data_IF_336193577418
#
_entry.id   IF_336193577418
#
_cell.length_a   1.000
_cell.length_b   1.000
_cell.length_c   1.000
_cell.angle_alpha   90.00
_cell.angle_beta   90.00
_cell.angle_gamma   90.00
#
_symmetry.space_group_name_H-M   'P 1'
#
loop_
_entity.id
_entity.type
_entity.pdbx_description
1 polymer ?
#
# COMPACT_ATOMS: atom_id res chain seq x y z
N UNK A 1 13.90 12.10 4.61
CA UNK A 1 12.44 12.30 4.66
C UNK A 1 11.74 10.97 4.49
N UNK A 2 10.86 10.73 5.76
CA UNK A 2 9.94 9.37 5.63
C UNK A 2 8.68 9.31 4.67
N UNK A 3 8.26 8.27 3.99
CA UNK A 3 7.20 8.45 2.70
C UNK A 3 6.34 7.23 3.24
N UNK A 4 5.04 7.12 3.28
CA UNK A 4 4.60 5.99 3.72
C UNK A 4 3.30 6.34 2.27
N UNK A 5 3.45 5.14 1.35
CA UNK A 5 2.71 4.84 0.05
C UNK A 5 1.48 3.87 0.98
N UNK A 6 -0.08 4.07 1.24
CA UNK A 6 -0.97 3.36 1.20
C UNK A 6 -1.92 2.71 -0.19
N UNK A 7 -1.68 1.61 -0.17
CA UNK A 7 -2.25 0.95 -1.47
C UNK A 7 -3.07 -0.26 -0.64
N UNK A 8 -4.38 -0.84 -1.54
CA UNK A 8 -5.47 -1.92 -0.85
C UNK A 8 -3.97 -2.67 -1.83
N UNK A 9 -3.83 -2.92 -2.22
CA UNK A 9 -2.63 -4.22 -2.84
C UNK A 9 -1.69 -3.84 -3.94
N UNK A 10 -0.77 -4.65 -3.92
CA UNK A 10 0.53 -4.66 -4.96
C UNK A 10 -0.13 -5.91 -5.83
N UNK A 11 -1.06 -6.73 -5.78
CA UNK A 11 -1.16 -8.12 -6.27
C UNK A 11 -2.02 -8.06 -7.66
N UNK A 12 -2.91 -7.00 -7.31
CA UNK A 12 -3.93 -6.32 -8.56
C UNK A 12 -3.31 -5.64 -9.57
N UNK A 13 -3.38 -6.03 -10.71
CA UNK A 13 -2.55 -5.61 -12.33
C UNK A 13 -3.08 -4.61 -12.24
N UNK A 14 -3.66 -3.70 -11.74
CA UNK A 14 -4.57 -2.03 -11.62
C UNK A 14 -3.50 -1.22 -12.38
N UNK A 15 -3.69 0.17 -12.83
CA UNK A 15 -3.31 1.44 -12.74
C UNK A 15 -2.93 2.08 -11.49
N UNK A 16 -3.62 2.31 -10.52
CA UNK A 16 -3.06 2.81 -9.01
C UNK A 16 -1.85 2.34 -8.70
N UNK A 17 -1.97 0.52 -8.58
CA UNK A 17 -1.34 -0.37 -8.32
C UNK A 17 0.21 -0.47 -8.70
N UNK A 18 0.33 0.00 -10.14
CA UNK A 18 1.37 0.13 -10.83
C UNK A 18 2.02 1.40 -10.73
N UNK A 19 1.20 2.53 -10.53
CA UNK A 19 1.51 4.10 -10.12
C UNK A 19 2.19 4.10 -9.12
N UNK A 20 1.70 3.02 -7.61
CA UNK A 20 2.08 3.24 -6.66
C UNK A 20 3.58 2.51 -6.81
N UNK A 21 3.88 1.31 -7.48
CA UNK A 21 5.41 0.94 -6.95
C UNK A 21 6.26 1.86 -8.11
N UNK A 22 5.88 2.35 -9.22
CA UNK A 22 6.36 3.03 -9.98
C UNK A 22 7.27 4.37 -9.15
N UNK A 23 6.32 4.96 -8.60
CA UNK A 23 6.41 6.24 -8.11
C UNK A 23 7.59 6.23 -6.79
N UNK A 24 6.94 5.22 -5.57
CA UNK A 24 7.79 4.95 -4.82
C UNK A 24 9.36 4.28 -5.05
N UNK A 25 9.31 3.34 -6.22
CA UNK A 25 10.79 3.44 -6.23
C UNK A 25 11.74 4.77 -6.90
N UNK A 26 11.14 5.49 -7.67
CA UNK A 26 11.61 6.82 -7.96
C UNK A 26 12.06 7.51 -6.62
N UNK A 27 10.87 7.62 -5.74
CA UNK A 27 11.28 8.24 -4.33
C UNK A 27 12.26 7.60 -3.89
N UNK A 28 12.40 6.60 -3.98
CA UNK A 28 13.66 5.59 -2.88
C UNK A 28 14.60 5.57 -3.36
N UNK A 29 14.71 5.85 -4.97
CA UNK A 29 15.98 6.17 -5.86
C UNK A 29 16.42 7.31 -5.72
N UNK A 30 15.88 8.44 -5.11
CA UNK A 30 15.91 9.94 -4.52
C UNK A 30 16.43 9.97 -3.41
N UNK A 31 16.60 9.14 -2.60
CA UNK A 31 17.42 8.71 -0.85
C UNK A 31 16.30 8.92 0.25
N UNK A 32 15.20 9.04 -0.74
CA UNK A 32 13.82 8.82 0.05
C UNK A 32 13.52 7.47 1.19
N UNK A 33 13.41 7.39 2.33
CA UNK A 33 12.76 6.19 3.24
C UNK A 33 11.74 5.83 2.86
N UNK A 34 11.02 4.95 1.86
CA UNK A 34 9.92 4.51 1.81
C UNK A 34 9.69 3.09 2.10
N UNK A 35 8.19 3.13 2.57
CA UNK A 35 7.50 2.14 3.05
C UNK A 35 6.21 1.97 2.74
N UNK A 36 5.72 1.03 2.13
CA UNK A 36 4.47 0.22 1.94
C UNK A 36 3.59 -0.31 2.72
N UNK A 37 2.51 0.63 2.87
CA UNK A 37 1.62 -0.32 3.56
C UNK A 37 0.39 -1.03 2.96
N UNK A 38 -0.19 -2.14 2.91
CA UNK A 38 -0.85 -2.78 1.69
C UNK A 38 -2.23 -3.31 2.87
N UNK A 39 -3.53 -3.29 2.44
CA UNK A 39 -4.60 -4.32 2.91
C UNK A 39 -4.33 -5.70 3.12
N UNK A 40 -4.12 -6.09 1.58
CA UNK A 40 -4.30 -7.67 1.22
C UNK A 40 -2.57 -7.83 0.81
N UNK A 41 -2.14 -8.77 0.57
CA UNK A 41 -1.05 -9.47 -0.27
C UNK A 41 0.30 -9.84 0.40
N UNK A 42 0.72 -11.52 0.43
CA UNK A 42 2.02 -11.39 0.96
C UNK A 42 2.89 -11.56 -0.24
N UNK A 43 2.48 -11.63 -1.51
CA UNK A 43 2.72 -11.68 -2.95
C UNK A 43 2.55 -10.56 -3.46
N UNK A 44 3.46 -9.32 -3.58
CA UNK A 44 3.07 -8.59 -4.72
C UNK A 44 3.51 -8.67 -6.30
N UNK A 45 3.06 -7.97 -7.53
CA UNK A 45 2.86 -8.69 -8.66
C UNK A 45 3.84 -7.53 -9.36
N UNK A 46 3.93 -6.55 -8.66
CA UNK A 46 5.20 -5.37 -9.50
C UNK A 46 6.30 -5.42 -8.46
N UNK A 47 7.47 -4.98 -9.53
CA UNK A 47 8.98 -4.59 -9.07
C UNK A 47 8.76 -3.25 -8.29
N UNK A 48 9.50 -3.23 -6.92
CA UNK A 48 9.46 -1.80 -6.28
C UNK A 48 10.48 -1.85 -5.71
N UNK A 49 11.10 -0.61 -4.90
CA UNK A 49 11.74 -0.49 -3.96
C UNK A 49 11.56 0.08 -2.64
N UNK A 50 11.51 -0.18 -1.20
CA UNK A 50 11.20 -0.17 -0.21
C UNK A 50 11.17 -1.26 0.63
N UNK A 51 10.73 -0.61 2.21
CA UNK A 51 10.07 -1.76 3.11
C UNK A 51 8.83 -1.77 2.62
N UNK A 52 7.92 -3.08 2.95
CA UNK A 52 6.82 -3.62 2.56
C UNK A 52 6.29 -4.12 4.19
N UNK A 53 4.97 -3.59 4.00
CA UNK A 53 4.03 -3.78 5.04
C UNK A 53 2.71 -4.76 4.92
N UNK A 54 2.25 -5.62 5.31
CA UNK A 54 0.71 -5.66 5.12
C UNK A 54 0.06 -6.15 6.47
N UNK A 55 -1.40 -5.84 6.26
CA UNK A 55 -2.51 -6.21 7.19
C UNK A 55 -3.13 -7.40 7.04
N UNK A 56 -2.41 -7.93 6.07
CA UNK A 56 -2.73 -9.49 6.03
C UNK A 56 -4.63 -9.79 5.76
N UNK A 57 -5.16 -8.98 5.21
CA UNK A 57 -6.76 -9.10 5.18
C UNK A 57 -6.91 -9.99 4.11
N UNK A 58 -7.93 -10.96 3.95
CA UNK A 58 -8.11 -11.95 3.13
C UNK A 58 -8.56 -11.12 1.80
N UNK A 59 -8.82 -11.73 0.78
CA UNK A 59 -9.37 -11.89 -0.80
C UNK A 59 -10.42 -10.64 -0.22
N UNK A 60 -10.45 -9.55 -0.40
CA UNK A 60 -11.85 -8.57 0.01
C UNK A 60 -12.57 -7.84 -1.36
N UNK A 61 -12.42 -8.32 -2.58
CA UNK A 61 -12.49 -8.45 -4.03
C UNK A 61 -13.84 -9.17 -3.76
N UNK A 62 -14.67 -9.86 -3.05
CA UNK A 62 -15.66 -10.72 -3.09
C UNK A 62 -16.72 -9.09 -2.56
N UNK A 63 -16.39 -8.28 -1.76
CA UNK A 63 -17.67 -7.40 -1.28
C UNK A 63 -16.93 -5.50 -1.96
N UNK A 64 -17.11 -5.46 -2.47
CA UNK A 64 -16.62 -3.59 -2.59
C UNK A 64 -17.20 -2.53 -1.69
N UNK A 65 -18.19 -3.04 -1.10
CA UNK A 65 -18.53 -2.24 0.09
C UNK A 65 -17.57 -2.60 1.37
N UNK A 66 -17.54 -3.51 1.66
CA UNK A 66 -16.69 -3.54 2.69
C UNK A 66 -15.57 -3.29 2.75
N UNK A 67 -14.97 -3.64 1.50
CA UNK A 67 -13.66 -2.54 0.83
C UNK A 67 -13.34 -1.11 1.04
N UNK A 68 -14.38 -0.17 0.93
CA UNK A 68 -14.65 0.72 1.17
C UNK A 68 -14.36 1.31 3.10
N UNK A 69 -15.35 0.40 3.23
CA UNK A 69 -15.40 0.49 5.24
C UNK A 69 -13.99 0.72 5.46
N UNK A 70 -13.52 -0.90 5.33
CA UNK A 70 -12.18 -1.24 5.99
C UNK A 70 -10.89 -0.45 5.77
N UNK A 71 -10.51 -0.01 4.27
CA UNK A 71 -9.58 1.43 4.36
C UNK A 71 -9.80 2.38 4.96
N UNK A 72 -11.04 3.05 5.11
CA UNK A 72 -11.27 4.39 6.46
C UNK A 72 -11.39 3.56 7.63
N UNK A 73 -11.85 2.39 7.90
CA UNK A 73 -12.01 2.25 9.06
C UNK A 73 -10.22 1.78 9.85
N UNK A 74 -9.31 2.07 9.07
CA UNK A 74 -7.52 1.94 9.57
C UNK A 74 -7.06 3.11 9.42
N UNK A 75 -7.56 4.31 8.25
CA UNK A 75 -6.93 5.52 8.38
C UNK A 75 -6.56 5.88 9.76
N UNK A 76 -7.55 6.37 10.76
CA UNK A 76 -7.06 7.00 11.99
C UNK A 76 -6.36 6.06 12.99
N UNK A 77 -6.30 4.97 12.47
CA UNK A 77 -5.25 4.56 13.24
C UNK A 77 -3.68 4.54 12.88
N UNK A 78 -3.27 5.11 11.58
CA UNK A 78 -1.96 6.01 11.11
C UNK A 78 -2.36 7.21 11.91
N UNK A 79 -2.03 7.66 13.05
CA UNK A 79 -1.92 8.97 13.92
C UNK A 79 -0.78 8.86 13.75
N UNK A 80 0.05 10.77 13.68
CA UNK A 80 0.97 10.80 13.19
C UNK A 80 0.97 11.58 14.90
N UNK A 81 2.33 10.58 15.39
CA UNK A 81 2.74 11.17 16.31
C UNK A 81 3.22 12.89 16.30
N UNK A 82 2.67 13.97 16.85
CA UNK A 82 3.32 14.95 17.08
C UNK A 82 4.46 15.13 18.29
#
# INVERSE_FOLDING_TARGET
MKILILVESLKVGGGSERFAAILGTELYNQGYDVSYLTLMDENPKFKFSGDYYTLNEGYIYGNPLKRGIDLFRYAPRIKKNL
#
